data_IF_838897962995
#
_entry.id   IF_838897962995
#
_cell.length_a   1.000
_cell.length_b   1.000
_cell.length_c   1.000
_cell.angle_alpha   90.00
_cell.angle_beta   90.00
_cell.angle_gamma   90.00
#
_symmetry.space_group_name_H-M   'P 1'
#
loop_
_entity.id
_entity.type
_entity.pdbx_description
1 polymer ?
#
# COMPACT_ATOMS: atom_id res chain seq x y z
N UNK A 1 16.71 -9.03 -8.95
CA UNK A 1 15.80 -9.96 -8.74
C UNK A 1 14.62 -9.72 -7.97
N UNK A 2 13.32 -8.69 -9.00
CA UNK A 2 12.21 -9.18 -8.04
C UNK A 2 11.73 -10.00 -7.34
N UNK A 3 11.33 -9.86 -6.09
CA UNK A 3 10.64 -11.19 -5.22
C UNK A 3 9.04 -11.59 -5.52
N UNK A 4 8.52 -10.73 -6.73
CA UNK A 4 7.34 -11.05 -7.26
C UNK A 4 6.98 -12.71 -7.10
N UNK A 5 8.06 -13.98 -8.03
CA UNK A 5 7.72 -15.38 -8.03
C UNK A 5 7.13 -15.78 -6.77
N UNK A 6 7.85 -15.35 -5.69
CA UNK A 6 7.92 -15.96 -5.00
C UNK A 6 6.23 -15.47 -3.58
N UNK A 7 6.04 -14.45 -4.10
CA UNK A 7 4.90 -13.97 -3.25
C UNK A 7 3.24 -14.88 -3.72
N UNK A 8 3.48 -15.59 -4.70
CA UNK A 8 1.85 -16.29 -4.96
C UNK A 8 1.66 -16.82 -3.75
N UNK A 9 2.54 -17.81 -3.33
CA UNK A 9 1.78 -18.56 -2.13
C UNK A 9 1.61 -17.98 -0.79
N UNK A 10 1.33 -16.48 -0.77
CA UNK A 10 0.68 -15.93 0.09
C UNK A 10 -0.66 -15.15 -0.28
N UNK A 11 -0.75 -15.31 -1.85
CA UNK A 11 -2.49 -14.85 -2.40
C UNK A 11 -3.21 -15.41 -1.65
N UNK A 12 -3.41 -16.47 -2.17
CA UNK A 12 -4.86 -17.11 -1.44
C UNK A 12 -5.52 -17.08 -0.23
N UNK A 13 -6.51 -16.41 -0.16
CA UNK A 13 -7.34 -16.12 0.88
C UNK A 13 -6.69 -14.76 1.69
N UNK A 14 -6.48 -13.77 1.04
CA UNK A 14 -5.95 -12.79 0.96
C UNK A 14 -6.98 -11.69 1.37
N UNK A 15 -7.08 -11.05 2.33
CA UNK A 15 -8.20 -10.24 2.35
C UNK A 15 -7.81 -8.89 2.07
N UNK A 16 -6.31 -8.62 2.18
CA UNK A 16 -5.80 -7.05 2.70
C UNK A 16 -4.06 -7.13 2.28
N UNK A 17 -3.91 -6.16 1.58
CA UNK A 17 -2.41 -5.97 1.07
C UNK A 17 -2.11 -4.73 1.93
N UNK A 18 -1.33 -4.61 2.69
CA UNK A 18 -0.33 -3.29 3.14
C UNK A 18 0.84 -3.32 2.32
N UNK A 19 0.60 -2.47 1.51
CA UNK A 19 2.21 -2.10 0.93
C UNK A 19 2.54 -0.68 1.26
N UNK A 20 3.81 -1.23 1.51
CA UNK A 20 4.56 -0.02 2.71
C UNK A 20 5.93 1.21 1.17
N UNK A 21 5.82 2.35 1.48
CA UNK A 21 6.53 2.45 0.51
C UNK A 21 7.92 3.78 1.52
N UNK A 22 9.03 3.45 1.12
CA UNK A 22 10.09 4.53 0.92
C UNK A 22 9.45 6.06 0.78
N UNK A 23 8.93 6.80 1.34
CA UNK A 23 8.40 8.10 0.87
C UNK A 23 9.67 8.85 0.48
N UNK A 24 11.25 9.05 1.40
CA UNK A 24 12.17 9.49 1.01
C UNK A 24 13.50 9.00 -0.29
N UNK A 25 12.63 8.02 -1.46
CA UNK A 25 13.41 7.45 -2.30
C UNK A 25 12.37 7.79 -3.14
N UNK A 26 12.56 8.48 -3.75
CA UNK A 26 11.12 9.04 -5.40
C UNK A 26 11.79 8.53 -6.41
N UNK A 27 13.53 8.38 -6.63
CA UNK A 27 13.32 7.24 -8.04
C UNK A 27 13.00 5.22 -7.76
N UNK A 28 12.85 4.77 -6.67
CA UNK A 28 12.42 3.83 -6.59
C UNK A 28 11.03 3.65 -6.58
N UNK A 29 10.06 4.96 -5.78
CA UNK A 29 8.82 4.83 -6.47
C UNK A 29 8.33 4.65 -7.54
N UNK A 30 8.84 5.35 -8.72
CA UNK A 30 8.60 5.31 -9.96
C UNK A 30 8.57 3.62 -10.85
N UNK A 31 9.65 2.62 -10.28
CA UNK A 31 10.01 1.90 -10.57
C UNK A 31 8.78 0.91 -9.49
N UNK A 32 8.14 1.01 -8.51
CA UNK A 32 8.01 0.84 -7.37
C UNK A 32 6.20 0.55 -7.57
N UNK A 33 5.92 1.11 -9.01
CA UNK A 33 4.58 1.49 -9.62
C UNK A 33 4.37 0.23 -10.09
N UNK A 34 5.22 0.08 -11.10
CA UNK A 34 4.54 -1.04 -12.12
C UNK A 34 4.60 -2.29 -11.45
N UNK A 35 5.62 -2.80 -10.49
CA UNK A 35 5.65 -3.79 -9.24
C UNK A 35 3.87 -3.87 -8.49
N UNK A 36 3.55 -3.30 -7.94
CA UNK A 36 2.26 -2.38 -7.11
C UNK A 36 1.44 -2.65 -8.08
N UNK A 37 0.77 -2.11 -9.29
CA UNK A 37 -0.23 -2.68 -9.92
C UNK A 37 -0.33 -4.12 -10.44
N UNK A 38 1.08 -4.60 -10.93
CA UNK A 38 1.08 -6.09 -11.39
C UNK A 38 0.51 -7.24 -10.20
N UNK A 39 0.92 -6.65 -8.87
CA UNK A 39 0.39 -7.31 -7.97
C UNK A 39 -0.75 -7.37 -7.99
N UNK A 40 -1.46 -6.20 -7.47
CA UNK A 40 -3.41 -6.01 -7.78
C UNK A 40 -3.94 -6.57 -9.44
N UNK A 41 -3.70 -6.82 -9.92
CA UNK A 41 -4.03 -7.51 -11.12
C UNK A 41 -3.88 -9.15 -10.81
N UNK A 42 -3.51 -9.73 -9.74
CA UNK A 42 -3.37 -10.83 -9.81
C UNK A 42 -4.91 -11.26 -9.20
N UNK A 43 -5.14 -12.57 -9.82
CA UNK A 43 -7.17 -12.72 -9.74
C UNK A 43 -7.42 -13.28 -8.07
N UNK A 44 -6.75 -13.54 -7.26
CA UNK A 44 -6.09 -14.03 -6.17
C UNK A 44 -6.26 -12.95 -4.94
N UNK A 45 -6.05 -11.86 -5.84
CA UNK A 45 -6.19 -10.58 -4.80
C UNK A 45 -7.48 -9.84 -4.89
N UNK A 46 -7.87 -10.27 -5.91
CA UNK A 46 -9.27 -9.80 -6.76
C UNK A 46 -10.10 -9.16 -5.38
N UNK A 47 -10.48 -7.92 -5.19
CA UNK A 47 -11.30 -7.64 -3.85
C UNK A 47 -10.87 -7.11 -2.62
N UNK A 48 -8.98 -7.62 -2.52
CA UNK A 48 -8.55 -7.36 -1.53
C UNK A 48 -8.53 -5.73 -1.29
N UNK A 49 -8.42 -5.14 0.13
CA UNK A 49 -8.47 -4.13 0.32
C UNK A 49 -7.30 -3.36 0.54
N UNK A 50 -6.47 -2.46 0.26
CA UNK A 50 -4.99 -1.76 0.24
C UNK A 50 -4.73 -0.71 1.41
N UNK A 51 -4.02 -1.37 1.83
CA UNK A 51 -3.49 -0.02 3.25
C UNK A 51 -2.31 0.27 2.09
N UNK A 52 -1.87 1.87 1.84
CA UNK A 52 -0.61 2.43 1.94
C UNK A 52 0.15 3.44 2.66
N UNK A 53 1.39 2.69 3.09
CA UNK A 53 1.85 3.38 4.26
C UNK A 53 3.04 3.80 3.35
N UNK A 54 2.91 5.66 3.52
CA UNK A 54 3.64 6.50 2.71
C UNK A 54 5.38 6.68 4.33
N UNK A 55 5.53 5.48 4.16
CA UNK A 55 6.69 5.44 5.41
C UNK A 55 8.20 6.35 5.32
N UNK A 56 8.56 6.53 6.12
CA UNK A 56 9.82 7.36 6.59
C UNK A 56 9.62 9.12 6.37
N UNK A 57 8.46 9.49 6.63
CA UNK A 57 8.40 10.52 7.03
C UNK A 57 9.05 11.16 8.30
N UNK A 58 9.95 10.49 9.10
CA UNK A 58 11.34 11.50 10.14
C UNK A 58 11.93 11.86 9.30
N UNK A 59 11.94 11.44 7.94
CA UNK A 59 13.51 11.83 6.85
C UNK A 59 13.26 12.89 6.22
N UNK A 60 14.30 13.92 5.98
CA UNK A 60 13.62 15.62 5.08
C UNK A 60 13.44 14.74 3.75
N UNK A 61 12.49 15.87 3.15
CA UNK A 61 12.27 15.03 1.85
C UNK A 61 11.39 13.96 1.47
N UNK A 62 10.85 13.73 2.74
CA UNK A 62 10.02 12.75 2.28
C UNK A 62 8.54 13.00 1.84
N UNK A 63 7.71 12.30 0.62
CA UNK A 63 7.38 12.99 0.48
C UNK A 63 5.83 12.68 1.05
N UNK A 64 4.59 13.59 0.80
CA UNK A 64 3.20 13.62 1.45
C UNK A 64 2.76 12.22 0.45
N UNK A 65 1.46 11.96 1.58
CA UNK A 65 0.31 11.32 0.89
C UNK A 65 -0.32 11.27 -0.64
N UNK A 66 -0.71 13.08 -0.84
CA UNK A 66 -0.49 13.08 -2.36
C UNK A 66 0.25 13.26 -3.10
N UNK A 67 1.64 13.32 -2.93
CA UNK A 67 2.95 13.27 -4.21
C UNK A 67 2.99 11.26 -3.98
N UNK A 68 3.05 10.24 -3.03
CA UNK A 68 2.91 9.32 -3.59
C UNK A 68 1.45 9.12 -3.89
N UNK A 69 0.37 9.59 -3.68
CA UNK A 69 -0.55 8.95 -4.38
C UNK A 69 -0.63 9.46 -5.82
N UNK A 70 0.21 10.14 -6.58
CA UNK A 70 0.21 10.55 -7.50
C UNK A 70 1.18 10.04 -8.33
N UNK A 71 2.47 9.58 -7.81
CA UNK A 71 3.51 8.65 -8.70
C UNK A 71 3.11 7.47 -8.77
N UNK A 72 2.22 6.55 -7.42
CA UNK A 72 1.80 5.25 -7.96
C UNK A 72 0.46 5.44 -8.48
N UNK A 73 -0.06 6.39 -9.09
CA UNK A 73 -1.10 6.33 -9.59
C UNK A 73 -2.71 5.40 -8.61
N UNK A 74 -2.61 5.89 -7.86
CA UNK A 74 -3.66 5.35 -6.90
C UNK A 74 -4.87 5.38 -7.82
N UNK A 75 -5.06 6.54 -8.01
CA UNK A 75 -6.46 7.51 -8.48
C UNK A 75 -7.19 6.41 -9.61
N UNK A 76 -6.24 5.57 -10.22
CA UNK A 76 -6.75 4.63 -11.46
C UNK A 76 -7.43 3.16 -10.46
N UNK A 77 -7.11 2.71 -9.67
CA UNK A 77 -7.86 2.12 -8.69
C UNK A 77 -8.99 1.91 -8.23
N UNK A 78 -10.00 1.55 -9.11
CA UNK A 78 -11.62 1.85 -8.98
C UNK A 78 -12.47 0.50 -8.21
N UNK A 79 -11.55 -0.65 -8.52
CA UNK A 79 -12.73 -1.86 -7.96
C UNK A 79 -11.89 -2.59 -6.63
N UNK A 80 -11.57 -1.71 -5.57
CA UNK A 80 -11.33 -2.10 -4.47
C UNK A 80 -11.33 -0.95 -3.54
N UNK A 81 -11.34 -0.75 -2.00
CA UNK A 81 -10.94 -0.31 -1.25
C UNK A 81 -9.20 0.06 -1.16
N UNK A 82 -9.00 1.44 -0.86
CA UNK A 82 -7.87 1.85 -0.36
C UNK A 82 -7.18 3.08 0.00
N UNK A 83 -6.48 2.70 0.72
CA UNK A 83 -6.70 4.33 1.84
C UNK A 83 -5.02 4.44 1.92
N UNK A 84 -4.25 5.72 2.15
CA UNK A 84 -3.20 5.92 2.13
C UNK A 84 -2.85 6.63 3.45
N UNK A 85 -1.62 6.39 4.01
CA UNK A 85 -1.24 6.82 5.56
C UNK A 85 0.07 7.19 5.75
N UNK A 86 0.38 8.57 6.05
CA UNK A 86 1.84 9.15 5.89
C UNK A 86 2.22 8.51 7.73
N UNK A 87 3.25 8.22 7.49
CA UNK A 87 4.19 6.79 8.55
C UNK A 87 5.56 7.22 8.96
N UNK A 88 6.10 7.27 10.26
CA UNK A 88 6.90 7.25 10.93
C UNK A 88 6.79 5.75 11.39
N UNK A 89 7.78 4.39 10.81
CA UNK A 89 7.66 3.08 11.34
C UNK A 89 8.54 3.19 12.33
N UNK A 90 9.53 4.56 12.80
CA UNK A 90 10.49 4.30 13.87
C UNK A 90 9.85 4.97 14.99
N UNK A 91 8.69 6.26 14.78
CA UNK A 91 8.47 6.81 15.94
C UNK A 91 6.85 6.50 16.19
N UNK A 92 6.61 5.52 15.47
CA UNK A 92 4.84 4.60 15.88
C UNK A 92 3.70 5.68 15.35
N UNK A 93 4.09 6.89 14.57
CA UNK A 93 3.06 7.31 13.73
C UNK A 93 2.04 7.16 12.58
N UNK A 94 1.09 7.36 12.66
CA UNK A 94 0.21 6.76 11.69
C UNK A 94 0.15 5.20 11.55
N UNK A 95 0.85 4.06 11.99
CA UNK A 95 0.77 3.01 11.90
C UNK A 95 -0.73 2.82 12.45
N UNK A 96 -1.01 3.22 13.72
CA UNK A 96 -2.24 2.79 13.99
C UNK A 96 -3.49 3.08 13.85
N UNK A 97 -3.64 4.27 13.13
CA UNK A 97 -4.56 5.19 11.94
C UNK A 97 -4.83 3.97 10.80
N UNK A 98 -3.82 3.59 9.89
CA UNK A 98 -4.07 2.68 9.36
C UNK A 98 -4.73 1.62 9.13
N UNK A 99 -3.64 0.70 10.41
CA UNK A 99 -4.40 -0.56 10.88
C UNK A 99 -5.71 -0.53 11.49
N UNK A 100 -6.63 0.44 11.97
CA UNK A 100 -7.56 0.84 12.32
C UNK A 100 -8.22 1.16 10.93
N UNK A 101 -8.08 1.76 10.22
CA UNK A 101 -8.70 2.17 9.28
C UNK A 101 -8.72 0.59 8.20
N UNK A 102 -7.98 -0.44 8.16
CA UNK A 102 -7.93 -1.24 7.63
C UNK A 102 -8.62 -2.56 8.33
N UNK A 103 -8.91 -2.80 9.68
CA UNK A 103 -9.59 -3.19 10.53
C UNK A 103 -11.22 -2.80 10.39
N UNK A 104 -11.62 -1.99 10.15
CA UNK A 104 -12.98 -1.62 9.45
C UNK A 104 -13.18 -1.59 8.26
N UNK A 105 -12.44 -1.33 7.42
CA UNK A 105 -12.62 -1.76 6.02
C UNK A 105 -13.11 -3.60 5.75
N UNK A 106 -12.20 -4.07 6.65
CA UNK A 106 -12.60 -5.48 6.47
C UNK A 106 -13.98 -5.65 7.22
N UNK A 107 -14.15 -5.41 8.71
CA UNK A 107 -15.28 -5.13 9.26
C UNK A 107 -16.61 -5.19 8.24
N UNK A 108 -16.16 -4.07 7.30
CA UNK A 108 -17.23 -3.60 6.50
C UNK A 108 -17.60 -4.37 5.48
N UNK A 109 -16.68 -5.44 5.10
CA UNK A 109 -16.35 -5.55 3.45
C UNK A 109 -16.94 -7.61 3.72
N UNK A 110 -17.10 -7.99 5.24
CA UNK A 110 -17.82 -9.14 5.32
C UNK A 110 -19.28 -9.44 5.40
N UNK A 111 -19.86 -8.46 4.66
CA UNK A 111 -20.96 -8.65 4.98
C UNK A 111 -22.12 -10.10 3.54
#
# INVERSE_FOLDING_TARGET
MAVLPYWRCYFPNTQAIIYVVDSSDTDRLVIAKEEFHAILEEEELRGAAVLIFANKQDLPGALDDAAVTESLELHKIKNRQWAIFKTSAIKGEGLFEGLDWLSNTLKSGSG
#
